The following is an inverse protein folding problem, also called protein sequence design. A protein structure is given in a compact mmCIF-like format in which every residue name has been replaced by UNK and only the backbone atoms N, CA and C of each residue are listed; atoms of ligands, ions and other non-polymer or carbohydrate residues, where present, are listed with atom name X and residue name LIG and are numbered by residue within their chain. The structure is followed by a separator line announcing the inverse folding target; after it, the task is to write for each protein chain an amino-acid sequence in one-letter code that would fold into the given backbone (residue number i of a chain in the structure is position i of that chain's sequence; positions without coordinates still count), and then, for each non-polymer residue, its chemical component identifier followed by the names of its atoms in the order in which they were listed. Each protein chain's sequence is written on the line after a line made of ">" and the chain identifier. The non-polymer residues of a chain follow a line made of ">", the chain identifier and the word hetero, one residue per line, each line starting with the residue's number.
data_IF_027926304035
#
_entry.id   IF_027926304035
#
_cell.length_a   1.000
_cell.length_b   1.000
_cell.length_c   1.000
_cell.angle_alpha   90.00
_cell.angle_beta   90.00
_cell.angle_gamma   90.00
#
_symmetry.space_group_name_H-M   'P 1'
#
loop_
_entity.id
_entity.type
_entity.pdbx_description
1 polymer ?
#
# COMPACT_ATOMS: atom_id res chain seq x y z
N UNK A 1 30.84 -1.69 10.77
CA UNK A 1 29.88 -3.15 10.33
C UNK A 1 30.47 -4.47 9.69
N UNK A 2 31.60 -4.18 9.08
CA UNK A 2 32.06 -5.40 8.15
C UNK A 2 33.08 -6.20 9.22
N UNK A 3 33.15 -5.58 10.23
CA UNK A 3 34.03 -6.43 11.49
C UNK A 3 33.01 -7.56 12.21
N UNK A 4 31.85 -6.97 12.39
CA UNK A 4 30.69 -7.14 12.64
C UNK A 4 29.28 -6.92 12.65
N UNK A 5 28.66 -7.81 11.54
CA UNK A 5 27.33 -6.98 10.78
C UNK A 5 26.67 -7.71 11.92
N UNK A 6 25.56 -6.71 12.02
CA UNK A 6 24.05 -6.76 13.09
C UNK A 6 23.13 -6.29 12.28
N UNK A 7 22.04 -6.72 12.33
CA UNK A 7 20.84 -6.11 11.55
C UNK A 7 20.84 -4.64 11.79
N UNK A 8 20.87 -4.19 13.26
CA UNK A 8 21.15 -2.72 14.33
C UNK A 8 22.08 -1.88 12.90
N UNK A 9 23.40 -2.40 13.21
CA UNK A 9 24.40 -1.78 11.93
C UNK A 9 24.34 -1.64 10.59
N UNK A 10 23.47 -2.56 10.20
CA UNK A 10 22.87 -2.32 8.60
C UNK A 10 21.90 -1.66 8.33
N UNK A 11 20.92 -1.39 9.76
CA UNK A 11 20.04 -0.42 9.38
C UNK A 11 20.20 0.78 9.33
N UNK A 12 21.31 1.15 10.20
CA UNK A 12 21.94 2.61 10.43
C UNK A 12 22.58 3.26 9.42
N UNK A 13 23.67 1.81 8.66
CA UNK A 13 24.02 2.35 7.63
C UNK A 13 22.53 2.73 6.39
N UNK A 14 21.90 1.96 6.41
CA UNK A 14 20.33 2.28 5.37
C UNK A 14 20.15 3.71 5.43
N UNK A 15 20.02 4.19 6.31
CA UNK A 15 19.37 5.39 7.03
C UNK A 15 19.93 6.38 6.84
N UNK A 16 21.78 6.08 6.99
CA UNK A 16 22.42 7.40 6.78
C UNK A 16 22.62 7.47 5.15
N UNK A 17 22.85 6.44 4.36
CA UNK A 17 23.22 6.44 3.06
C UNK A 17 21.68 7.07 2.39
N UNK A 18 20.59 6.78 3.19
CA UNK A 18 19.16 7.49 2.63
C UNK A 18 19.26 9.11 3.05
N UNK A 19 19.98 9.58 4.21
CA UNK A 19 20.00 10.94 4.10
C UNK A 19 21.13 11.48 3.39
N UNK A 20 21.65 10.53 2.95
CA UNK A 20 22.91 10.90 1.73
C UNK A 20 22.25 11.37 0.67
N UNK A 21 21.34 10.48 0.15
CA UNK A 21 20.63 10.84 -1.42
C UNK A 21 20.86 9.18 -2.05
N UNK A 22 21.51 8.40 -1.77
CA UNK A 22 22.20 7.25 -2.38
C UNK A 22 21.31 5.75 -1.86
N UNK A 23 20.14 6.21 -3.00
CA UNK A 23 18.47 5.38 -2.84
C UNK A 23 19.48 3.82 -2.88
N UNK A 24 20.48 3.27 -3.69
CA UNK A 24 20.47 2.17 -4.00
C UNK A 24 21.27 1.45 -2.87
N UNK A 25 22.69 2.56 -2.18
CA UNK A 25 22.85 1.68 -1.57
C UNK A 25 22.26 1.88 0.11
N UNK A 26 21.26 2.52 0.32
CA UNK A 26 20.60 2.37 1.13
C UNK A 26 19.16 1.43 1.17
N UNK A 27 19.11 0.97 0.10
CA UNK A 27 18.39 -0.24 -0.42
C UNK A 27 19.10 -1.66 0.03
N UNK A 28 20.54 -1.73 -0.29
CA UNK A 28 21.32 -2.51 0.13
C UNK A 28 21.48 -3.03 1.47
N UNK A 29 21.57 -1.74 2.26
CA UNK A 29 21.58 -1.94 3.33
C UNK A 29 20.43 -2.09 4.70
N UNK A 30 19.31 -1.62 3.96
CA UNK A 30 18.38 -2.33 4.87
C UNK A 30 17.65 -3.62 4.37
N UNK A 31 18.35 -4.27 3.03
CA UNK A 31 17.67 -5.99 2.68
C UNK A 31 19.21 -6.71 3.38
N UNK A 32 20.08 -5.98 3.70
CA UNK A 32 20.95 -7.08 4.91
C UNK A 32 20.42 -6.41 6.35
N UNK A 33 19.65 -5.99 6.55
CA UNK A 33 19.33 -5.76 8.20
C UNK A 33 17.92 -6.44 8.12
N UNK A 34 17.03 -6.77 7.02
CA UNK A 34 15.70 -7.90 6.85
C UNK A 34 16.84 -8.90 7.03
N UNK A 35 17.75 -9.55 6.50
CA UNK A 35 18.04 -10.87 6.10
C UNK A 35 18.44 -11.17 7.69
N UNK A 36 19.43 -10.11 8.41
CA UNK A 36 19.77 -10.44 10.13
C UNK A 36 18.98 -10.23 10.86
N UNK A 37 17.55 -9.46 10.56
CA UNK A 37 16.78 -9.41 11.40
C UNK A 37 16.03 -11.00 12.16
N UNK A 38 15.85 -11.29 12.59
CA UNK A 38 15.35 -12.86 13.33
C UNK A 38 13.70 -11.63 13.86
N UNK A 39 13.11 -10.94 14.66
CA UNK A 39 12.25 -10.83 14.84
C UNK A 39 11.25 -10.23 13.38
N UNK A 40 10.18 -10.58 13.40
CA UNK A 40 9.18 -10.67 12.03
C UNK A 40 8.73 -8.90 11.63
N UNK A 41 8.66 -9.21 13.81
CA UNK A 41 7.99 -7.49 13.48
C UNK A 41 8.45 -6.31 13.18
N UNK A 42 10.20 -6.26 13.68
CA UNK A 42 10.96 -5.41 12.88
C UNK A 42 10.90 -5.76 11.74
N UNK A 43 11.77 -6.84 10.78
CA UNK A 43 11.19 -6.63 9.58
C UNK A 43 10.06 -6.20 8.79
N UNK A 44 9.33 -6.41 9.36
CA UNK A 44 7.74 -5.67 8.78
C UNK A 44 8.08 -4.50 8.69
N UNK A 45 8.45 -3.88 9.90
CA UNK A 45 8.46 -2.43 10.35
C UNK A 45 9.76 -1.56 8.87
N UNK A 46 10.82 -2.50 8.65
CA UNK A 46 12.12 -1.87 7.86
C UNK A 46 11.07 -1.64 6.42
N UNK A 47 10.73 -2.74 6.44
CA UNK A 47 9.78 -3.33 4.84
C UNK A 47 9.32 -2.32 4.77
N UNK A 48 8.20 -1.85 5.91
CA UNK A 48 6.75 -0.44 5.56
C UNK A 48 7.72 0.48 5.21
N UNK A 49 8.99 0.87 6.01
CA UNK A 49 9.42 2.61 6.02
C UNK A 49 10.55 2.66 4.26
N UNK A 50 10.70 1.33 4.12
CA UNK A 50 11.04 1.32 2.51
C UNK A 50 9.71 1.64 1.21
N UNK A 51 8.65 0.92 1.50
CA UNK A 51 7.33 1.01 0.92
C UNK A 51 6.80 2.79 1.34
N UNK A 52 7.11 3.42 2.54
CA UNK A 52 6.73 4.41 2.76
C UNK A 52 7.10 5.43 1.65
N UNK A 53 8.73 5.34 1.31
CA UNK A 53 10.12 5.70 0.85
C UNK A 53 9.09 5.79 -0.74
N UNK A 54 9.31 4.77 -1.36
CA UNK A 54 9.00 4.38 -2.50
C UNK A 54 7.45 5.02 -2.94
N UNK A 55 6.71 5.36 -1.99
CA UNK A 55 5.86 6.29 -2.19
C UNK A 55 6.16 7.91 -2.57
N UNK A 56 6.75 8.22 -1.58
CA UNK A 56 7.05 9.96 -1.61
C UNK A 56 7.74 10.08 -2.83
N UNK A 57 8.73 8.94 -3.43
CA UNK A 57 9.35 9.05 -5.25
C UNK A 57 8.18 8.73 -5.44
N UNK A 58 6.98 8.57 -5.78
CA UNK A 58 6.06 7.79 -6.81
C UNK A 58 5.90 6.75 -7.58
N UNK A 59 6.63 5.97 -7.10
CA UNK A 59 6.83 4.43 -7.29
C UNK A 59 6.13 2.85 -6.73
N UNK A 60 5.25 3.72 -7.14
CA UNK A 60 3.79 3.13 -6.42
C UNK A 60 3.70 1.76 -6.78
N UNK A 61 4.17 1.53 -7.38
CA UNK A 61 4.28 -0.35 -7.98
C UNK A 61 5.29 -1.12 -6.88
N UNK A 62 6.41 0.09 -6.69
CA UNK A 62 7.43 -0.85 -5.64
C UNK A 62 6.96 -0.66 -3.95
N UNK A 63 6.77 0.65 -4.23
CA UNK A 63 5.63 0.57 -2.68
C UNK A 63 5.07 -0.37 -2.08
N UNK A 64 3.80 -0.44 -3.16
CA UNK A 64 2.63 -1.93 -2.78
C UNK A 64 3.98 -3.49 -2.67
N UNK A 65 4.48 -3.47 -3.63
CA UNK A 65 5.68 -4.60 -3.28
C UNK A 65 5.71 -4.66 -1.84
N UNK A 66 6.37 -3.60 -1.77
CA UNK A 66 7.11 -3.58 -0.14
C UNK A 66 6.42 -3.68 1.10
N UNK A 67 5.18 -2.71 0.92
CA UNK A 67 4.34 -3.18 1.88
C UNK A 67 3.50 -4.34 2.08
N UNK A 68 3.18 -4.95 0.78
CA UNK A 68 2.84 -6.63 0.68
C UNK A 68 3.91 -7.44 1.59
N UNK A 69 5.29 -7.49 1.39
CA UNK A 69 6.14 -8.50 1.94
C UNK A 69 6.23 -8.03 3.52
N UNK A 70 6.07 -6.52 4.10
CA UNK A 70 5.93 -6.59 5.53
C UNK A 70 4.41 -7.17 5.98
N UNK A 71 2.95 -6.96 5.40
CA UNK A 71 2.25 -7.68 5.88
C UNK A 71 2.40 -9.60 5.85
N UNK A 72 3.53 -10.01 4.85
CA UNK A 72 3.93 -11.22 5.09
C UNK A 72 4.32 -11.51 6.34
N UNK A 73 5.20 -10.71 7.30
CA UNK A 73 5.97 -10.90 8.32
C UNK A 73 4.84 -10.48 9.17
N UNK A 74 3.82 -9.92 9.14
CA UNK A 74 2.70 -8.92 9.70
C UNK A 74 1.68 -8.71 9.68
N UNK A 75 1.00 -9.59 9.52
CA UNK A 75 -0.36 -9.77 8.72
C UNK A 75 -0.82 -8.76 9.28
N UNK A 76 -1.46 -8.28 10.41
CA UNK A 76 -1.96 -7.30 11.32
C UNK A 76 -1.35 -6.15 11.29
N UNK A 77 -0.55 -5.61 10.50
CA UNK A 77 -0.16 -4.13 10.34
C UNK A 77 -0.44 -3.33 9.48
N UNK A 78 -1.80 -2.44 10.28
CA UNK A 78 -2.92 -2.39 9.74
C UNK A 78 -2.63 -0.75 9.09
N UNK A 79 -1.17 -0.27 9.02
CA UNK A 79 -0.75 0.82 8.57
C UNK A 79 0.24 0.86 7.10
N UNK A 80 0.24 -0.67 7.09
CA UNK A 80 0.37 -1.19 5.55
C UNK A 80 -0.67 -1.51 4.41
N UNK A 81 -1.58 -1.65 5.27
CA UNK A 81 -3.08 -1.53 4.18
C UNK A 81 -3.38 -0.51 3.66
N UNK A 82 -3.18 0.79 4.92
CA UNK A 82 -3.77 2.19 4.71
C UNK A 82 -2.80 2.97 3.72
N UNK A 83 -1.57 2.36 3.74
CA UNK A 83 -0.42 2.75 2.58
C UNK A 83 -0.97 1.80 1.21
N UNK A 84 -1.31 1.23 1.25
CA UNK A 84 -1.55 0.41 -0.50
C UNK A 84 -3.20 1.26 -0.64
N UNK A 85 -3.88 1.43 0.41
CA UNK A 85 -5.07 1.90 0.12
C UNK A 85 -4.93 3.17 -0.35
N UNK A 86 -3.91 4.24 0.13
CA UNK A 86 -3.82 5.60 -0.06
C UNK A 86 -2.88 5.43 -1.63
N UNK A 87 -2.33 4.06 -1.77
CA UNK A 87 -1.70 4.04 -3.37
C UNK A 87 -2.28 3.87 -4.79
N UNK A 88 -3.84 3.28 -4.15
CA UNK A 88 -4.60 3.16 -5.26
C UNK A 88 -5.26 4.01 -5.37
N UNK A 89 -6.11 5.01 -4.23
CA UNK A 89 -6.57 6.31 -4.35
C UNK A 89 -5.91 7.36 -5.13
N UNK A 90 -4.61 7.28 -5.25
CA UNK A 90 -3.72 8.61 -5.68
C UNK A 90 -3.35 8.26 -7.02
N UNK A 91 -3.93 6.70 -7.39
CA UNK A 91 -3.48 6.54 -8.93
C UNK A 91 -5.16 6.00 -9.58
N UNK A 92 -6.16 7.12 -9.26
CA UNK A 92 -7.74 6.75 -9.41
C UNK A 92 -7.50 7.53 -10.75
N UNK A 93 -7.09 8.49 -11.24
CA UNK A 93 -7.26 9.72 -11.98
C UNK A 93 -6.52 8.71 -13.63
N UNK A 94 -5.41 8.39 -13.22
CA UNK A 94 -4.62 7.62 -13.53
C UNK A 94 -4.85 5.68 -14.49
N UNK A 95 -6.04 5.34 -13.66
CA UNK A 95 -6.55 4.13 -13.68
C UNK A 95 -8.15 4.02 -14.17
N UNK A 96 -7.86 3.58 -15.32
CA UNK A 96 -9.23 3.10 -15.77
C UNK A 96 -9.65 4.38 -17.32
N UNK A 97 -10.15 3.55 -18.17
CA UNK A 97 -10.52 4.46 -19.39
C UNK A 97 -11.95 5.81 -19.66
N UNK A 98 -12.68 5.22 -18.42
CA UNK A 98 -13.90 6.13 -18.10
C UNK A 98 -14.10 6.62 -16.68
N UNK A 99 -15.00 7.64 -17.00
CA UNK A 99 -14.88 8.29 -15.49
C UNK A 99 -15.47 7.56 -14.27
N UNK A 100 -16.03 6.81 -15.08
CA UNK A 100 -16.87 5.42 -14.17
C UNK A 100 -15.73 4.64 -13.52
N UNK A 101 -14.73 4.10 -14.36
CA UNK A 101 -13.80 3.29 -13.91
C UNK A 101 -12.75 3.95 -13.10
N UNK A 102 -12.15 5.22 -13.64
CA UNK A 102 -11.71 6.09 -12.60
C UNK A 102 -12.20 6.11 -11.03
N UNK A 103 -13.43 6.18 -10.79
CA UNK A 103 -13.83 6.48 -9.16
C UNK A 103 -13.77 4.97 -9.19
N UNK A 104 -14.03 3.70 -9.75
CA UNK A 104 -14.04 2.49 -9.32
C UNK A 104 -13.09 1.86 -8.94
N UNK A 105 -11.81 2.63 -9.11
CA UNK A 105 -10.17 2.47 -8.38
C UNK A 105 -10.42 2.62 -6.73
N UNK A 106 -11.56 3.62 -6.15
CA UNK A 106 -11.82 3.94 -4.72
C UNK A 106 -12.22 2.96 -4.32
N UNK A 107 -12.90 1.66 -4.71
CA UNK A 107 -13.65 0.30 -3.90
C UNK A 107 -12.42 -0.69 -3.50
N UNK A 108 -11.37 -0.57 -4.53
CA UNK A 108 -10.08 -1.27 -3.96
C UNK A 108 -9.51 -0.76 -2.95
N UNK A 109 -9.09 0.76 -2.83
CA UNK A 109 -8.76 1.54 -1.88
C UNK A 109 -9.66 1.59 -0.87
N UNK A 110 -11.27 1.76 -0.59
CA UNK A 110 -11.99 1.69 0.32
C UNK A 110 -11.56 0.17 1.00
N UNK A 111 -11.78 -0.89 0.33
CA UNK A 111 -11.31 -2.57 1.04
C UNK A 111 -9.73 -2.85 1.50
N UNK A 112 -9.21 -2.12 1.12
CA UNK A 112 -7.62 -2.21 1.89
C UNK A 112 -7.55 -1.07 3.03
N UNK A 113 -8.59 0.40 3.31
CA UNK A 113 -8.37 0.48 4.70
C UNK A 113 -9.62 0.23 5.61
N UNK A 114 -10.31 -1.02 4.64
CA UNK A 114 -11.72 -1.30 5.36
C UNK A 114 -10.91 -3.03 6.55
N UNK A 115 -10.00 -3.14 5.70
CA UNK A 115 -9.02 -4.34 6.05
C UNK A 115 -8.06 -3.33 6.84
N UNK A 116 -7.33 -2.80 6.73
CA UNK A 116 -6.58 -2.41 8.08
C UNK A 116 -7.77 -1.67 9.54
N UNK A 117 -8.79 -1.51 9.65
CA UNK A 117 -9.48 -1.42 10.66
C UNK A 117 -9.63 -2.49 11.03
N UNK A 118 -9.73 -4.20 10.43
CA UNK A 118 -9.88 -5.15 11.05
C UNK A 118 -8.91 -6.04 11.51
N UNK A 119 -7.77 -5.86 11.31
CA UNK A 119 -6.57 -6.31 11.56
C UNK A 119 -6.29 -5.77 12.70
N UNK A 120 -5.99 -4.27 12.58
CA UNK A 120 -5.50 -3.59 13.65
C UNK A 120 -6.29 -2.54 14.21
N UNK A 121 -6.40 -2.83 16.12
CA UNK A 121 -7.18 -1.99 16.57
C UNK A 121 -6.66 -0.33 16.74
N UNK A 122 -5.21 -0.19 16.45
CA UNK A 122 -4.30 1.30 16.94
C UNK A 122 -5.42 2.12 15.52
N UNK A 123 -5.13 1.86 14.45
CA UNK A 123 -5.34 2.08 13.47
C UNK A 123 -7.10 2.17 12.76
N UNK A 124 -8.02 1.01 13.64
CA UNK A 124 -9.37 1.23 13.44
C UNK A 124 -10.14 2.23 13.28
N UNK A 125 -9.97 3.45 13.69
CA UNK A 125 -11.05 5.01 14.01
C UNK A 125 -10.26 5.66 12.37
N UNK A 126 -8.95 5.79 12.46
CA UNK A 126 -8.76 6.57 11.03
C UNK A 126 -8.94 5.79 9.82
N UNK A 127 -9.10 4.53 9.72
CA UNK A 127 -8.95 3.56 8.85
C UNK A 127 -10.49 3.41 8.44
N UNK A 128 -11.21 3.24 9.50
CA UNK A 128 -12.97 3.56 8.86
C UNK A 128 -13.44 5.17 8.61
N UNK A 129 -12.57 5.74 9.26
CA UNK A 129 -12.98 6.98 8.14
C UNK A 129 -12.68 7.07 6.84
N UNK A 130 -11.42 6.66 6.58
CA UNK A 130 -10.37 6.62 5.61
C UNK A 130 -11.30 5.73 4.27
N UNK A 131 -12.37 5.02 4.50
CA UNK A 131 -12.54 3.53 4.14
C UNK A 131 -13.82 4.39 3.17
N UNK A 132 -14.91 5.38 4.46
CA UNK A 132 -15.90 6.18 3.81
C UNK A 132 -15.37 7.20 3.43
N UNK A 133 -14.76 8.09 3.36
CA UNK A 133 -14.22 8.82 2.74
C UNK A 133 -13.95 8.26 1.07
N UNK A 134 -13.35 7.12 0.92
CA UNK A 134 -13.09 6.44 -0.14
C UNK A 134 -14.25 6.05 -0.91
N UNK A 135 -14.85 5.16 -0.44
CA UNK A 135 -16.46 5.07 -0.84
C UNK A 135 -17.65 6.10 -1.28
N UNK A 136 -17.89 7.10 -0.41
CA UNK A 136 -17.90 8.46 -0.92
C UNK A 136 -17.67 8.97 -2.18
N UNK A 137 -16.22 8.71 -2.58
CA UNK A 137 -15.70 9.00 -4.14
C UNK A 137 -15.81 8.30 -4.90
N UNK A 138 -16.04 6.68 -4.79
CA UNK A 138 -16.65 5.96 -5.61
C UNK A 138 -17.40 5.81 -6.60
N UNK A 139 -18.68 5.24 -7.66
CA UNK A 139 -19.71 5.23 -7.99
C UNK A 139 -20.35 5.32 -7.04
N UNK A 140 -21.43 5.89 -7.42
CA UNK A 140 -22.82 5.50 -6.70
C UNK A 140 -24.00 4.98 -6.74
N UNK A 141 -24.79 4.56 -6.31
CA UNK A 141 -25.85 3.56 -7.16
C UNK A 141 -26.39 4.50 -8.52
N UNK A 142 -26.57 5.69 -8.18
CA UNK A 142 -27.22 6.40 -9.48
C UNK A 142 -26.04 6.15 -11.01
N UNK A 143 -24.56 5.66 -10.26
CA UNK A 143 -23.84 5.77 -11.66
C UNK A 143 -23.63 4.68 -11.92
N UNK A 144 -23.57 3.69 -11.20
CA UNK A 144 -23.78 1.91 -11.73
C UNK A 144 -25.29 1.78 -12.16
N UNK A 145 -26.33 2.41 -11.99
CA UNK A 145 -27.50 2.50 -12.72
C UNK A 145 -27.13 2.75 -14.07
N UNK A 146 -26.31 3.89 -14.32
CA UNK A 146 -26.85 4.08 -15.18
C UNK A 146 -25.97 4.24 -16.30
N UNK A 147 -24.31 3.88 -15.74
CA UNK A 147 -22.99 3.58 -16.69
C UNK A 147 -22.45 2.01 -16.45
N UNK A 148 -22.67 1.68 -15.50
CA UNK A 148 -22.11 -0.21 -15.51
C UNK A 148 -23.66 -1.05 -15.49
N UNK A 149 -23.29 -2.22 -15.66
CA UNK A 149 -24.17 -3.50 -14.80
C UNK A 149 -23.76 -4.00 -13.55
N UNK A 150 -24.54 -4.23 -12.53
CA UNK A 150 -24.42 -4.72 -10.84
C UNK A 150 -23.58 -5.83 -11.57
N UNK A 151 -22.43 -6.73 -10.73
CA UNK A 151 -21.77 -7.87 -10.73
C UNK A 151 -20.92 -7.42 -11.81
N UNK A 152 -20.47 -6.75 -13.00
CA UNK A 152 -19.67 -6.49 -14.11
C UNK A 152 -18.10 -6.18 -13.45
N UNK A 153 -17.32 -7.37 -13.73
CA UNK A 153 -15.97 -7.12 -13.65
C UNK A 153 -15.18 -5.88 -14.12
N UNK A 154 -14.29 -5.38 -13.37
CA UNK A 154 -13.51 -4.07 -14.07
C UNK A 154 -12.28 -4.08 -13.77
N UNK A 155 -11.62 -4.15 -14.91
CA UNK A 155 -10.18 -4.69 -14.34
C UNK A 155 -9.27 -3.54 -15.17
N UNK A 156 -8.85 -3.29 -13.90
CA UNK A 156 -7.57 -1.98 -14.38
C UNK A 156 -6.34 -2.33 -15.07
N UNK A 157 -6.03 -2.21 -16.23
CA UNK A 157 -4.28 -2.42 -16.63
C UNK A 157 -3.66 -1.42 -16.30
N UNK A 158 -3.96 -0.39 -15.22
CA UNK A 158 -2.73 0.10 -15.09
C UNK A 158 -1.90 -0.71 -14.05
N UNK A 159 -0.86 0.06 -13.42
CA UNK A 159 0.30 -0.89 -12.22
C UNK A 159 -0.56 -1.40 -11.53
N UNK A 160 -1.68 -1.61 -10.40
CA UNK A 160 -2.85 -1.87 -9.96
C UNK A 160 -2.85 -3.39 -10.82
N UNK A 161 -3.51 -3.44 -11.82
CA UNK A 161 -3.27 -4.53 -12.09
C UNK A 161 -4.02 -5.91 -11.29
N UNK A 162 -5.60 -5.31 -10.97
CA UNK A 162 -6.50 -6.16 -10.21
C UNK A 162 -7.59 -5.77 -10.95
N UNK A 163 -8.60 -6.23 -10.55
CA UNK A 163 -10.32 -6.33 -10.76
C UNK A 163 -11.23 -5.76 -9.47
N UNK A 164 -12.35 -5.32 -9.66
CA UNK A 164 -12.75 -5.15 -8.94
C UNK A 164 -14.70 -5.45 -9.48
N UNK A 165 -15.30 -5.89 -8.74
CA UNK A 165 -16.59 -6.24 -8.88
C UNK A 165 -17.64 -5.41 -8.69
N UNK A 166 -18.31 -4.74 -9.55
CA UNK A 166 -19.51 -3.70 -9.63
C UNK A 166 -20.62 -4.32 -8.70
N UNK A 167 -20.82 -3.26 -7.33
CA UNK A 167 -21.47 -3.64 -6.21
C UNK A 167 -22.46 -3.94 -6.79
N UNK A 168 -23.80 -4.84 -6.04
CA UNK A 168 -25.14 -5.16 -6.59
C UNK A 168 -25.79 -3.56 -5.86
N UNK A 169 -26.74 -3.15 -6.44
CA UNK A 169 -27.43 -1.97 -6.22
C UNK A 169 -28.86 -1.98 -5.16
#
# INVERSE_FOLDING_TARGET
>A
HNLNPSANSAYYLGLLNDKKGTVNEALEFYNESIELETDNIKKARILYKIASKFKKSNQFSKSRSYARKALNYQPSMGSAYLLIANLYASSANNCGNSQFEKRAVYWLAAEQARKAASVDARVKRIAERTAVSYEGRAPSKTDIFTEANAGEVITFSCWIGQSVTVPNL
#
